data_IF_539397545420
#
_entry.id   IF_539397545420
#
_cell.length_a   1.000
_cell.length_b   1.000
_cell.length_c   1.000
_cell.angle_alpha   90.00
_cell.angle_beta   90.00
_cell.angle_gamma   90.00
#
_symmetry.space_group_name_H-M   'P 1'
#
loop_
_entity.id
_entity.type
_entity.pdbx_description
1 polymer ?
#
# COMPACT_ATOMS: atom_id res chain seq x y z
N UNK A 1 -4.66 -15.97 7.50
CA UNK A 1 -4.91 -15.18 5.68
C UNK A 1 -3.21 -15.51 5.57
N UNK A 2 -2.99 -15.92 4.52
CA UNK A 2 -1.24 -16.27 4.15
C UNK A 2 -1.13 -15.27 2.89
N UNK A 3 -0.33 -14.27 3.31
CA UNK A 3 0.09 -13.15 2.20
C UNK A 3 1.84 -13.81 1.65
N UNK A 4 2.20 -14.18 0.00
CA UNK A 4 3.20 -14.29 -0.55
C UNK A 4 3.24 -13.67 -1.81
N UNK A 5 4.46 -12.85 -1.22
CA UNK A 5 4.75 -11.75 -2.93
C UNK A 5 5.84 -12.54 -3.62
N UNK A 6 6.58 -11.91 -4.79
CA UNK A 6 7.82 -12.03 -5.26
C UNK A 6 8.90 -11.18 -4.80
N UNK A 7 10.42 -11.42 -4.67
CA UNK A 7 10.79 -9.76 -4.46
C UNK A 7 11.75 -9.26 -5.60
N UNK A 8 11.32 -9.57 -6.94
CA UNK A 8 11.95 -8.99 -7.68
C UNK A 8 11.72 -7.90 -8.21
N UNK A 9 12.36 -7.03 -8.55
CA UNK A 9 12.21 -5.69 -8.94
C UNK A 9 12.72 -5.21 -10.12
N UNK A 10 12.10 -4.69 -11.35
CA UNK A 10 12.76 -4.26 -12.24
C UNK A 10 12.26 -2.99 -13.13
N UNK A 11 13.41 -2.83 -13.96
CA UNK A 11 13.31 -1.15 -14.63
C UNK A 11 13.23 -1.37 -16.21
N UNK A 12 12.78 -1.73 -17.23
CA UNK A 12 12.62 -2.56 -18.24
C UNK A 12 12.44 -4.14 -17.99
N UNK A 13 13.29 -4.35 -19.00
CA UNK A 13 13.70 -5.69 -19.13
C UNK A 13 15.74 -5.51 -18.12
N UNK A 14 15.95 -5.22 -17.53
CA UNK A 14 16.63 -4.91 -16.57
C UNK A 14 16.54 -4.90 -15.00
N UNK A 15 16.65 -6.06 -14.30
CA UNK A 15 16.66 -6.52 -13.38
C UNK A 15 16.99 -5.26 -11.98
N UNK A 16 16.91 -4.93 -11.17
CA UNK A 16 17.06 -3.53 -10.39
C UNK A 16 17.39 -4.09 -9.65
N UNK A 17 17.04 -5.29 -8.49
CA UNK A 17 16.74 -6.07 -7.69
C UNK A 17 15.79 -7.17 -7.31
N UNK A 18 16.22 -8.59 -6.97
CA UNK A 18 15.77 -9.56 -6.03
C UNK A 18 15.65 -9.44 -4.90
N UNK A 19 15.64 -8.46 -4.49
CA UNK A 19 15.08 -8.40 -2.76
C UNK A 19 14.41 -7.10 -2.50
N UNK A 20 13.37 -6.69 -3.40
CA UNK A 20 12.48 -5.96 -2.78
C UNK A 20 11.45 -6.02 -2.12
N UNK A 21 11.28 -5.63 -0.95
CA UNK A 21 10.16 -5.63 0.02
C UNK A 21 8.61 -5.52 -0.57
N UNK A 22 7.90 -6.66 -1.18
CA UNK A 22 6.41 -5.77 -1.37
C UNK A 22 5.84 -6.33 -0.63
N UNK A 23 6.06 -6.64 0.51
CA UNK A 23 5.11 -6.83 1.75
C UNK A 23 5.08 -5.52 2.86
N UNK A 24 4.46 -4.95 2.85
CA UNK A 24 4.53 -3.61 3.83
C UNK A 24 3.62 -3.68 4.98
N UNK A 25 4.42 -3.41 6.08
CA UNK A 25 3.70 -3.61 7.13
C UNK A 25 2.75 -2.40 7.39
N UNK A 26 1.31 -2.09 7.25
CA UNK A 26 1.07 -0.95 7.63
C UNK A 26 0.34 -0.70 9.38
N UNK A 27 0.08 -1.67 9.53
CA UNK A 27 0.25 -1.99 11.06
C UNK A 27 -0.10 -3.21 11.82
N UNK A 28 0.42 -3.80 13.18
CA UNK A 28 0.18 -4.91 13.72
C UNK A 28 -0.75 -5.38 13.04
N UNK A 29 -1.50 -5.37 12.23
CA UNK A 29 -2.51 -6.21 12.12
C UNK A 29 -3.57 -5.95 10.39
N UNK A 30 -2.44 -5.15 9.50
CA UNK A 30 -2.94 -5.14 8.35
C UNK A 30 -1.36 -4.80 7.88
N UNK A 31 -1.73 -5.95 7.27
CA UNK A 31 -0.57 -5.75 5.63
C UNK A 31 -1.31 -5.59 4.39
N UNK A 32 0.09 -4.43 3.08
CA UNK A 32 0.09 -4.38 2.27
C UNK A 32 0.66 -5.07 1.30
N UNK A 33 0.23 -5.21 0.11
CA UNK A 33 0.84 -5.22 -0.84
C UNK A 33 1.73 -4.66 -2.28
N UNK A 34 2.50 -4.75 -2.55
CA UNK A 34 3.00 -3.59 -3.61
C UNK A 34 3.03 -4.64 -4.74
N UNK A 35 2.43 -3.76 -5.74
CA UNK A 35 2.06 -3.96 -7.80
C UNK A 35 1.83 -2.91 -8.23
N UNK A 36 2.95 -2.56 -9.13
CA UNK A 36 2.79 -1.07 -10.02
C UNK A 36 4.33 -1.01 -9.05
N UNK A 37 4.13 0.55 -10.22
CA UNK A 37 4.90 1.60 -9.53
C UNK A 37 5.40 1.59 -8.25
N UNK A 38 6.86 1.46 -7.78
CA UNK A 38 7.28 0.98 -6.79
C UNK A 38 7.19 2.01 -5.51
N UNK A 39 7.58 3.66 -6.09
CA UNK A 39 7.30 4.82 -5.24
C UNK A 39 5.73 5.31 -5.37
N UNK A 40 4.85 5.20 -6.12
CA UNK A 40 3.47 5.05 -5.51
C UNK A 40 2.84 4.03 -4.64
N UNK A 41 3.32 2.77 -4.77
CA UNK A 41 2.92 2.00 -3.85
C UNK A 41 3.24 2.15 -2.31
N UNK A 42 4.42 2.13 -2.19
CA UNK A 42 5.63 3.04 -0.84
C UNK A 42 4.81 3.91 -0.07
N UNK A 43 4.61 5.05 -0.82
CA UNK A 43 3.96 6.38 -1.02
C UNK A 43 2.60 6.36 0.08
N UNK A 44 1.89 5.56 -1.46
CA UNK A 44 0.50 5.37 -0.70
C UNK A 44 -0.26 4.62 0.84
N UNK A 45 0.97 3.71 0.69
CA UNK A 45 0.37 2.52 1.99
C UNK A 45 1.40 3.35 3.33
N UNK A 46 2.05 4.20 2.94
CA UNK A 46 2.33 5.04 3.75
C UNK A 46 1.64 5.97 4.24
N UNK A 47 0.79 6.31 3.58
CA UNK A 47 -0.28 7.45 3.59
C UNK A 47 -1.31 7.13 4.37
N UNK A 48 -1.80 5.54 3.89
CA UNK A 48 -2.41 4.88 4.30
C UNK A 48 -2.30 4.30 6.04
N UNK A 49 -1.33 4.32 6.02
CA UNK A 49 -1.01 3.83 7.79
C UNK A 49 -0.88 5.08 8.69
N UNK A 50 -0.86 6.29 8.07
CA UNK A 50 -0.59 7.50 8.60
C UNK A 50 -2.15 7.70 9.16
N UNK A 51 -3.46 7.60 8.22
CA UNK A 51 -4.64 7.69 8.21
C UNK A 51 -5.23 6.90 8.96
N UNK A 52 -4.90 5.27 9.09
CA UNK A 52 -5.25 4.43 9.90
C UNK A 52 -4.80 4.91 11.31
N UNK A 53 -3.90 5.27 11.52
CA UNK A 53 -3.62 5.89 12.87
C UNK A 53 -4.32 6.67 13.49
N UNK A 54 -4.48 8.00 12.81
CA UNK A 54 -5.19 8.99 13.18
C UNK A 54 -6.67 8.45 13.35
N UNK A 55 -7.19 7.72 12.41
CA UNK A 55 -8.40 6.72 12.81
C UNK A 55 -8.53 6.45 13.67
N UNK A 56 -7.57 5.40 14.54
CA UNK A 56 -7.62 4.82 15.81
C UNK A 56 -7.45 6.02 16.80
N UNK A 57 -6.92 6.95 17.04
CA UNK A 57 -6.56 7.80 17.81
C UNK A 57 -8.33 8.71 18.34
N UNK A 58 -8.91 9.23 17.08
CA UNK A 58 -9.82 9.74 16.75
C UNK A 58 -11.06 9.28 17.43
N UNK A 59 -11.44 7.86 16.86
CA UNK A 59 -12.21 6.86 17.37
C UNK A 59 -11.77 6.00 18.63
N UNK A 60 -11.15 6.27 18.88
CA UNK A 60 -10.96 4.70 20.20
C UNK A 60 -10.44 3.18 19.92
N UNK A 61 -11.17 3.49 18.51
CA UNK A 61 -11.12 2.02 17.83
C UNK A 61 -10.12 1.69 16.59
N UNK A 62 -9.81 0.40 16.33
CA UNK A 62 -9.60 -0.12 15.03
C UNK A 62 -10.03 0.27 13.75
N UNK A 63 -9.45 0.63 12.68
CA UNK A 63 -10.14 0.50 11.40
C UNK A 63 -10.28 -0.54 11.26
N UNK A 64 -11.29 -1.01 10.08
CA UNK A 64 -11.68 -2.42 9.49
C UNK A 64 -11.50 -2.57 8.31
N UNK A 65 -10.80 -3.65 8.02
CA UNK A 65 -10.14 -4.02 6.36
C UNK A 65 -10.82 -3.13 5.59
N UNK A 66 -12.04 -3.69 5.47
CA UNK A 66 -12.81 -2.86 4.77
C UNK A 66 -12.82 -1.09 4.67
N UNK A 67 -13.00 -0.57 5.47
CA UNK A 67 -13.21 0.80 5.81
C UNK A 67 -11.49 1.24 5.07
N UNK A 68 -10.10 0.67 5.57
CA UNK A 68 -9.01 0.97 5.06
C UNK A 68 -8.64 0.58 3.52
N UNK A 69 -9.28 -0.26 2.65
CA UNK A 69 -9.35 -0.63 1.73
C UNK A 69 -10.03 0.36 0.92
N UNK A 70 -11.49 1.03 1.03
CA UNK A 70 -12.11 1.90 0.33
C UNK A 70 -11.70 3.26 0.58
N UNK A 71 -10.56 3.77 2.01
CA UNK A 71 -10.01 4.97 2.12
C UNK A 71 -8.54 5.05 1.16
N UNK A 72 -8.22 3.74 0.84
CA UNK A 72 -7.41 3.77 0.06
C UNK A 72 -7.42 4.44 -1.48
N UNK A 73 -8.69 3.51 -2.02
CA UNK A 73 -8.99 3.29 -3.50
C UNK A 73 -9.62 4.82 -3.19
N UNK A 74 -10.15 5.17 -2.37
CA UNK A 74 -10.57 6.74 -2.31
C UNK A 74 -9.82 8.04 -2.93
N UNK A 75 -8.44 7.39 -2.28
CA UNK A 75 -7.34 8.74 -1.79
C UNK A 75 -7.06 8.42 -3.45
N UNK A 76 -6.54 6.86 -4.18
CA UNK A 76 -5.58 6.84 -5.16
C UNK A 76 -6.92 7.45 -6.26
N UNK A 77 -8.29 7.11 -6.42
CA UNK A 77 -9.21 7.63 -7.36
C UNK A 77 -9.12 8.96 -7.61
N UNK A 78 -8.59 10.14 -6.40
CA UNK A 78 -8.71 11.44 -6.69
C UNK A 78 -7.16 11.56 -7.61
N UNK A 79 -6.37 11.25 -8.30
CA UNK A 79 -5.68 11.14 -8.69
C UNK A 79 -6.08 9.63 -10.68
N UNK A 80 -6.55 9.32 -10.54
CA UNK A 80 -7.33 8.88 -11.55
C UNK A 80 -7.03 9.64 -12.93
N UNK A 81 -5.68 8.77 -13.93
CA UNK A 81 -5.92 9.78 -15.38
C UNK A 81 -4.12 10.32 -15.00
N UNK A 82 -3.97 10.56 -13.87
CA UNK A 82 -2.93 11.27 -14.00
C UNK A 82 -1.16 10.50 -13.91
N UNK A 83 -1.20 9.13 -14.22
CA UNK A 83 0.14 8.31 -14.17
C UNK A 83 0.48 7.85 -12.81
N UNK A 84 -0.94 7.42 -12.02
CA UNK A 84 -0.64 6.79 -11.03
C UNK A 84 -0.71 5.26 -11.52
N UNK A 85 0.21 4.37 -10.67
CA UNK A 85 -0.04 3.06 -11.03
C UNK A 85 0.10 2.18 -9.86
N UNK A 86 -0.88 1.71 -9.55
CA UNK A 86 -0.93 0.85 -8.29
C UNK A 86 -2.18 -0.57 -8.23
N UNK A 87 -1.62 -1.67 -8.04
CA UNK A 87 -2.83 -2.81 -7.96
C UNK A 87 -3.21 -3.72 -6.94
#
# INVERSE_FOLDING_TARGET
>A
VMVAVDSRASAGSYVSTQMFKKVIEINPYLLGTMSGSAADCVYWERVLARECRIYKLRNKERISVSAASKLLANMVANYRGMGLSMS
#
